data_IF_817980384686
#
_entry.id   IF_817980384686
#
_cell.length_a   1.000
_cell.length_b   1.000
_cell.length_c   1.000
_cell.angle_alpha   90.00
_cell.angle_beta   90.00
_cell.angle_gamma   90.00
#
_symmetry.space_group_name_H-M   'P 1'
#
loop_
_entity.id
_entity.type
_entity.pdbx_description
1 polymer ?
#
# COMPACT_ATOMS: atom_id res chain seq x y z
N UNK A 1 -36.73 -9.64 -20.01
CA UNK A 1 -35.33 -8.52 -20.34
C UNK A 1 -35.10 -8.14 -19.22
N UNK A 2 -35.91 -7.60 -17.90
CA UNK A 2 -35.52 -6.94 -16.97
C UNK A 2 -34.46 -8.00 -16.15
N UNK A 3 -34.79 -9.53 -15.62
CA UNK A 3 -34.30 -10.36 -15.00
C UNK A 3 -33.04 -10.85 -15.68
N UNK A 4 -32.98 -10.76 -16.76
CA UNK A 4 -31.72 -11.24 -17.25
C UNK A 4 -30.28 -10.13 -17.52
N UNK A 5 -30.56 -8.70 -17.54
CA UNK A 5 -29.91 -7.87 -17.55
C UNK A 5 -29.60 -7.58 -16.23
N UNK A 6 -30.23 -7.47 -14.88
CA UNK A 6 -29.75 -7.86 -13.69
C UNK A 6 -29.06 -9.07 -13.23
N UNK A 7 -29.09 -10.23 -14.14
CA UNK A 7 -27.88 -11.12 -13.60
C UNK A 7 -27.30 -10.87 -14.61
N UNK A 8 -27.17 -10.43 -14.93
CA UNK A 8 -25.40 -10.07 -16.15
C UNK A 8 -24.97 -8.68 -15.46
N UNK A 9 -25.45 -8.12 -14.61
CA UNK A 9 -24.80 -6.94 -13.99
C UNK A 9 -24.19 -7.64 -12.75
N UNK A 10 -24.80 -8.76 -11.97
CA UNK A 10 -24.22 -9.47 -10.60
C UNK A 10 -23.08 -10.25 -11.10
N UNK A 11 -23.05 -10.83 -11.90
CA UNK A 11 -22.10 -11.49 -13.03
C UNK A 11 -20.75 -11.10 -13.37
N UNK A 12 -20.88 -9.79 -13.52
CA UNK A 12 -19.94 -8.86 -14.12
C UNK A 12 -19.27 -8.17 -12.53
N UNK A 13 -19.95 -8.22 -12.05
CA UNK A 13 -19.73 -7.54 -10.67
C UNK A 13 -18.62 -8.42 -9.13
N UNK A 14 -19.18 -10.13 -9.83
CA UNK A 14 -17.99 -10.97 -9.32
C UNK A 14 -17.12 -11.27 -10.54
N UNK A 15 -16.90 -10.85 -11.32
CA UNK A 15 -15.47 -10.79 -11.50
C UNK A 15 -14.46 -10.03 -11.29
N UNK A 16 -13.17 -10.54 -11.45
CA UNK A 16 -11.83 -9.53 -10.39
C UNK A 16 -11.69 -8.28 -10.99
N UNK A 17 -11.17 -7.18 -10.57
CA UNK A 17 -10.92 -6.15 -11.40
C UNK A 17 -10.05 -6.08 -12.49
N UNK A 18 -8.88 -6.97 -12.24
CA UNK A 18 -8.08 -7.42 -13.49
C UNK A 18 -9.17 -7.85 -14.77
N UNK A 19 -9.78 -9.05 -15.19
CA UNK A 19 -10.75 -9.26 -16.08
C UNK A 19 -11.89 -7.95 -16.98
N UNK A 20 -12.17 -7.24 -15.67
CA UNK A 20 -12.80 -6.08 -15.97
C UNK A 20 -12.04 -5.28 -16.52
N UNK A 21 -11.16 -4.77 -16.85
CA UNK A 21 -9.84 -3.65 -17.03
C UNK A 21 -10.02 -4.40 -18.73
N UNK A 22 -9.52 -6.02 -18.56
CA UNK A 22 -8.66 -6.76 -19.53
C UNK A 22 -10.04 -6.57 -20.55
N UNK A 23 -11.27 -6.66 -20.28
CA UNK A 23 -12.24 -6.50 -21.22
C UNK A 23 -12.77 -5.28 -21.57
N UNK A 24 -12.33 -4.27 -20.91
CA UNK A 24 -12.41 -3.04 -21.31
C UNK A 24 -12.19 -2.63 -22.98
N UNK A 25 -12.87 -1.68 -23.41
CA UNK A 25 -12.06 -1.28 -24.98
C UNK A 25 -10.76 -0.65 -24.34
N UNK A 26 -9.87 -0.17 -25.82
CA UNK A 26 -8.87 0.66 -25.76
C UNK A 26 -9.61 1.84 -25.45
N UNK A 27 -8.38 2.77 -24.85
CA UNK A 27 -9.31 4.33 -23.88
C UNK A 27 -9.21 4.34 -22.70
N UNK A 28 -10.06 5.53 -22.20
CA UNK A 28 -9.89 5.56 -20.61
C UNK A 28 -11.05 4.66 -19.79
N UNK A 29 -10.18 3.79 -18.85
CA UNK A 29 -10.90 2.96 -17.65
C UNK A 29 -10.77 3.60 -16.73
N UNK A 30 -11.74 3.95 -15.60
CA UNK A 30 -11.95 4.19 -14.69
C UNK A 30 -12.44 3.18 -13.70
N UNK A 31 -12.30 3.83 -12.50
CA UNK A 31 -12.88 2.71 -11.00
C UNK A 31 -12.38 3.76 -10.09
N UNK A 32 -13.10 3.21 -9.03
CA UNK A 32 -12.94 4.01 -7.52
C UNK A 32 -13.34 2.77 -6.31
N UNK A 33 -12.25 3.45 -5.17
CA UNK A 33 -12.41 2.19 -4.08
C UNK A 33 -12.52 3.16 -2.63
N UNK A 34 -13.14 2.63 -1.67
CA UNK A 34 -12.64 3.40 -0.21
C UNK A 34 -11.50 3.41 0.29
N UNK A 35 -11.03 4.70 0.44
CA UNK A 35 -9.77 5.64 1.35
C UNK A 35 -9.79 5.18 2.53
N UNK A 36 -8.70 4.94 3.13
CA UNK A 36 -7.86 4.46 4.59
C UNK A 36 -8.27 6.03 5.26
N UNK A 37 -8.88 5.72 6.15
CA UNK A 37 -8.87 7.35 7.81
C UNK A 37 -7.42 7.80 7.50
N UNK A 38 -7.80 9.08 7.62
CA UNK A 38 -6.43 10.53 7.12
C UNK A 38 -6.13 10.55 5.44
N UNK A 39 -6.59 9.90 4.89
CA UNK A 39 -6.49 10.15 3.41
C UNK A 39 -7.74 11.28 3.08
N UNK A 40 -6.71 12.36 2.05
CA UNK A 40 -7.58 13.88 1.64
C UNK A 40 -7.17 14.19 0.61
N UNK A 41 -8.20 14.52 -0.52
CA UNK A 41 -7.76 14.75 -1.63
C UNK A 41 -8.22 16.29 -1.95
N UNK A 42 -8.24 16.71 -2.66
CA UNK A 42 -8.72 18.32 -3.51
C UNK A 42 -10.14 17.64 -4.68
N UNK A 43 -10.12 16.25 -5.06
CA UNK A 43 -9.96 16.00 -5.99
C UNK A 43 -9.36 16.00 -7.82
N UNK A 44 -8.43 16.51 -7.53
CA UNK A 44 -7.69 17.18 -8.79
C UNK A 44 -6.29 16.66 -8.69
N UNK A 45 -5.75 17.04 -8.10
CA UNK A 45 -4.37 16.76 -7.81
C UNK A 45 -3.70 17.29 -6.84
N UNK A 46 -3.66 17.01 -5.17
CA UNK A 46 -3.63 17.06 -4.45
C UNK A 46 -4.18 16.06 -3.75
N UNK A 47 -2.99 15.44 -3.00
CA UNK A 47 -3.07 14.04 -1.98
C UNK A 47 -2.17 14.37 -0.87
N UNK A 48 -3.31 13.90 0.50
CA UNK A 48 -2.51 13.96 1.69
C UNK A 48 -3.05 12.95 2.38
N UNK A 49 -2.04 12.30 3.56
CA UNK A 49 -1.89 11.16 3.86
C UNK A 49 -1.98 10.63 5.16
N UNK A 50 -1.51 11.64 5.82
CA UNK A 50 -0.95 11.95 7.27
C UNK A 50 -1.90 13.15 7.47
N UNK A 51 -3.69 13.16 7.70
CA UNK A 51 -4.55 14.57 8.58
C UNK A 51 -4.67 13.99 9.52
N UNK A 52 -4.43 14.72 10.57
CA UNK A 52 -5.84 14.44 12.08
C UNK A 52 -6.22 15.84 12.17
N UNK A 53 -7.35 16.07 12.66
CA UNK A 53 -7.96 16.78 13.13
C UNK A 53 -7.69 18.29 12.51
N UNK A 54 -7.14 17.73 11.04
CA UNK A 54 -7.75 18.94 9.52
C UNK A 54 -6.17 19.69 9.84
N UNK A 55 -5.48 19.02 10.74
CA UNK A 55 -3.51 19.33 10.29
C UNK A 55 -3.20 18.27 9.36
N UNK A 56 -2.88 18.73 8.22
CA UNK A 56 -2.62 17.15 7.25
C UNK A 56 -0.70 17.32 6.72
N UNK A 57 -0.33 16.51 6.88
CA UNK A 57 1.17 15.88 6.89
C UNK A 57 1.45 15.35 5.38
N UNK A 58 2.40 15.83 5.10
CA UNK A 58 2.44 14.84 3.64
C UNK A 58 1.34 14.69 2.40
N UNK A 59 2.10 15.53 1.49
CA UNK A 59 1.26 15.43 0.25
C UNK A 59 2.31 15.39 -0.68
N UNK A 60 1.64 14.70 -1.46
CA UNK A 60 1.89 14.75 -3.18
C UNK A 60 1.12 15.60 -3.63
N UNK A 61 1.39 16.60 -4.88
CA UNK A 61 1.32 17.54 -5.72
C UNK A 61 1.57 17.25 -7.47
N UNK A 62 0.50 16.73 -7.80
CA UNK A 62 0.51 16.23 -9.37
C UNK A 62 0.81 17.93 -10.24
N UNK A 63 1.89 18.58 -10.39
CA UNK A 63 1.64 19.73 -11.06
C UNK A 63 2.67 20.65 -10.68
N UNK A 64 3.00 21.98 -11.13
CA UNK A 64 3.95 22.55 -11.37
C UNK A 64 3.45 24.19 -10.44
N UNK A 65 2.96 23.94 -9.06
CA UNK A 65 2.38 25.39 -8.51
C UNK A 65 2.92 25.31 -7.38
N UNK A 66 3.53 26.67 -6.99
CA UNK A 66 4.06 27.23 -5.63
C UNK A 66 3.48 27.13 -4.40
N UNK A 67 3.41 27.07 -3.26
CA UNK A 67 3.34 26.37 -2.09
C UNK A 67 3.83 27.94 -1.13
N UNK A 68 3.36 28.78 -1.90
CA UNK A 68 3.06 30.33 -1.38
C UNK A 68 1.86 30.73 -1.62
N UNK A 69 1.06 30.65 -0.57
CA UNK A 69 -0.25 31.51 -0.18
C UNK A 69 -1.48 30.50 0.66
N UNK A 70 -1.82 30.87 1.58
CA UNK A 70 -3.22 31.30 1.65
C UNK A 70 -4.73 30.85 1.49
N UNK A 71 -4.16 29.19 1.14
CA UNK A 71 -5.26 28.45 1.16
C UNK A 71 -5.86 26.93 1.50
N UNK A 72 -6.74 27.08 2.44
CA UNK A 72 -7.53 26.21 2.88
C UNK A 72 -8.82 25.59 2.47
N UNK A 73 -8.31 24.54 1.51
CA UNK A 73 -9.84 24.00 1.18
C UNK A 73 -10.29 22.82 1.94
N UNK A 74 -11.17 23.28 1.97
CA UNK A 74 -11.80 21.94 2.64
C UNK A 74 -11.44 20.10 1.81
N UNK A 75 -10.46 19.68 2.68
CA UNK A 75 -10.50 18.32 2.93
C UNK A 75 -10.81 17.34 3.10
N UNK A 76 -11.79 17.11 1.56
CA UNK A 76 -12.77 15.99 1.50
C UNK A 76 -12.25 15.13 1.74
N UNK A 77 -12.77 14.55 2.49
CA UNK A 77 -12.45 12.56 2.54
C UNK A 77 -13.46 12.17 1.75
N UNK A 78 -12.88 11.15 0.66
CA UNK A 78 -13.71 10.47 -0.13
C UNK A 78 -12.65 9.47 -0.98
N UNK A 79 -13.35 8.63 -2.17
CA UNK A 79 -12.79 7.60 -2.16
C UNK A 79 -11.49 8.20 -3.08
N UNK A 80 -10.62 6.52 -3.29
CA UNK A 80 -9.78 6.96 -4.14
C UNK A 80 -10.28 6.86 -5.62
N UNK A 81 -9.80 7.36 -6.25
CA UNK A 81 -10.38 7.48 -7.83
C UNK A 81 -9.39 7.15 -8.79
N UNK A 82 -9.32 6.04 -10.02
CA UNK A 82 -8.14 5.43 -10.72
C UNK A 82 -8.67 6.13 -11.93
N UNK A 83 -7.96 6.31 -12.65
CA UNK A 83 -7.88 6.79 -13.90
C UNK A 83 -6.67 5.82 -14.96
N UNK A 84 -7.39 4.71 -15.83
CA UNK A 84 -5.83 4.32 -16.79
C UNK A 84 -6.42 4.72 -18.24
N UNK A 85 -5.18 4.80 -18.55
CA UNK A 85 -5.09 5.08 -20.52
C UNK A 85 -4.83 3.76 -20.93
N UNK A 86 -5.79 2.74 -21.39
CA UNK A 86 -5.55 1.52 -22.08
C UNK A 86 -5.27 1.84 -23.42
N UNK A 87 -4.25 1.16 -24.05
CA UNK A 87 -3.77 1.24 -25.60
C UNK A 87 -3.42 0.04 -25.99
N UNK A 88 -3.38 -0.87 -26.96
CA UNK A 88 -3.39 -2.26 -27.73
C UNK A 88 -3.26 -3.20 -26.94
N UNK A 89 -4.36 -3.02 -26.04
CA UNK A 89 -4.27 -3.86 -24.71
C UNK A 89 -3.45 -3.72 -23.40
N UNK A 90 -3.04 -2.53 -23.35
CA UNK A 90 -2.04 -2.45 -22.42
C UNK A 90 -2.46 -1.37 -21.84
N UNK A 91 -2.46 -0.83 -20.49
CA UNK A 91 -2.49 0.34 -19.34
C UNK A 91 -0.92 0.92 -19.66
N UNK A 92 -1.05 2.13 -20.33
CA UNK A 92 0.22 3.27 -20.88
C UNK A 92 -0.20 4.39 -19.90
N UNK A 93 -1.00 5.14 -19.20
CA UNK A 93 -0.87 5.91 -18.31
C UNK A 93 -1.69 5.12 -16.74
N UNK A 94 -1.55 6.25 -15.81
CA UNK A 94 -2.37 5.79 -14.53
C UNK A 94 -2.02 7.39 -13.88
N UNK A 95 -3.39 7.51 -13.65
CA UNK A 95 -3.52 8.93 -12.59
C UNK A 95 -4.66 8.29 -11.53
N UNK A 96 -4.31 8.94 -10.46
CA UNK A 96 -4.73 8.79 -8.81
C UNK A 96 -5.55 9.87 -8.46
N UNK A 97 -6.70 10.25 -8.02
CA UNK A 97 -6.88 11.33 -7.43
C UNK A 97 -8.05 10.74 -6.26
N UNK A 98 -7.75 11.67 -5.03
CA UNK A 98 -8.94 11.59 -4.18
C UNK A 98 -9.78 12.58 -3.73
N UNK A 99 -11.24 12.17 -3.31
CA UNK A 99 -12.16 13.23 -2.95
C UNK A 99 -12.63 13.92 -4.75
N UNK A 100 -13.26 14.61 -5.01
CA UNK A 100 -13.98 15.14 -5.68
C UNK A 100 -15.29 14.56 -6.66
N UNK A 101 -15.48 14.34 -7.82
CA UNK A 101 -16.29 13.60 -8.53
C UNK A 101 -15.45 13.79 -9.98
N UNK A 102 -16.09 12.44 -10.87
CA UNK A 102 -15.92 11.90 -12.21
C UNK A 102 -16.18 13.37 -13.13
N UNK A 103 -15.66 13.86 -14.43
CA UNK A 103 -16.07 14.69 -14.96
C UNK A 103 -17.30 14.19 -16.04
N UNK A 104 -18.77 14.46 -15.75
CA UNK A 104 -19.60 13.84 -16.91
C UNK A 104 -19.40 13.85 -18.55
N UNK A 105 -18.38 15.20 -18.83
CA UNK A 105 -18.28 14.99 -20.14
C UNK A 105 -16.72 14.35 -20.85
N UNK A 106 -16.35 13.54 -19.49
CA UNK A 106 -15.52 12.46 -20.36
C UNK A 106 -15.74 11.40 -20.23
N UNK A 107 -15.74 10.68 -21.81
CA UNK A 107 -15.83 9.44 -22.18
C UNK A 107 -14.68 8.66 -22.05
N UNK A 108 -15.04 7.69 -20.76
CA UNK A 108 -14.21 6.59 -19.93
C UNK A 108 -15.57 5.24 -20.37
N UNK A 109 -14.91 4.54 -19.91
CA UNK A 109 -15.49 2.74 -19.15
C UNK A 109 -15.47 2.79 -18.35
N UNK A 110 -16.21 3.21 -17.31
CA UNK A 110 -16.67 3.53 -15.40
C UNK A 110 -17.20 1.74 -14.92
N UNK A 111 -16.12 1.54 -14.58
CA UNK A 111 -16.37 0.15 -13.97
C UNK A 111 -16.91 0.35 -12.42
N UNK A 112 -17.32 2.00 -12.35
CA UNK A 112 -17.64 2.25 -10.33
C UNK A 112 -16.84 2.33 -9.52
N UNK A 113 -17.56 1.90 -8.19
CA UNK A 113 -16.82 1.41 -6.45
C UNK A 113 -16.81 -0.18 -7.52
N UNK A 114 -15.48 -0.20 -6.60
CA UNK A 114 -15.25 -1.64 -6.99
C UNK A 114 -14.25 -2.41 -5.28
N UNK A 115 -14.11 -3.48 -4.92
CA UNK A 115 -13.78 -3.81 -3.78
C UNK A 115 -12.57 -3.47 -3.47
N UNK A 116 -12.03 -2.97 -2.07
CA UNK A 116 -10.81 -2.17 -2.03
C UNK A 116 -9.34 -3.24 -2.42
N UNK A 117 -10.01 -4.48 -1.39
CA UNK A 117 -8.64 -5.61 -1.55
C UNK A 117 -8.58 -5.49 -3.08
N UNK A 118 -9.71 -5.87 -4.01
CA UNK A 118 -9.52 -6.52 -5.02
C UNK A 118 -9.12 -5.22 -6.24
N UNK A 119 -8.89 -3.82 -5.41
CA UNK A 119 -8.04 -2.65 -6.22
C UNK A 119 -6.83 -2.60 -5.95
N UNK A 120 -6.42 -3.24 -4.90
CA UNK A 120 -5.18 -3.06 -3.86
C UNK A 120 -4.64 -4.49 -4.98
N UNK A 121 -5.08 -5.38 -5.00
CA UNK A 121 -4.82 -6.67 -5.25
C UNK A 121 -4.39 -6.28 -6.72
N UNK A 122 -5.16 -5.62 -8.15
CA UNK A 122 -4.80 -5.43 -9.69
C UNK A 122 -3.87 -4.18 -9.04
N UNK A 123 -3.61 -3.16 -8.35
CA UNK A 123 -2.67 -2.28 -8.21
C UNK A 123 -1.40 -2.50 -8.32
N UNK A 124 -1.37 -3.40 -7.32
CA UNK A 124 0.48 -4.02 -6.77
C UNK A 124 0.26 -4.76 -8.23
N UNK A 125 -0.54 -5.79 -8.74
CA UNK A 125 -0.33 -6.35 -9.83
C UNK A 125 0.57 -6.48 -10.71
N UNK A 126 -0.15 -4.51 -11.23
CA UNK A 126 0.39 -4.16 -12.07
C UNK A 126 2.28 -3.06 -11.44
N UNK A 127 1.97 -2.86 -10.50
CA UNK A 127 3.32 -2.83 -10.06
C UNK A 127 4.17 -4.01 -10.23
N UNK A 128 4.02 -4.89 -10.51
CA UNK A 128 4.72 -6.27 -10.96
C UNK A 128 5.04 -7.05 -12.67
N UNK A 129 4.48 -5.97 -13.46
CA UNK A 129 3.91 -6.47 -14.64
C UNK A 129 5.09 -6.52 -15.49
N UNK A 130 5.67 -4.89 -15.50
CA UNK A 130 6.69 -4.52 -16.15
C UNK A 130 8.04 -3.13 -15.68
N UNK A 131 9.05 -2.90 -16.55
CA UNK A 131 9.56 -1.55 -15.75
C UNK A 131 9.19 -0.27 -16.37
N UNK A 132 7.53 -0.28 -16.80
CA UNK A 132 7.08 1.14 -17.41
C UNK A 132 6.67 1.79 -16.07
N UNK A 133 6.59 3.04 -16.70
CA UNK A 133 6.20 4.54 -15.54
C UNK A 133 4.90 4.03 -14.73
N UNK A 134 4.22 3.37 -15.47
CA UNK A 134 2.45 3.00 -14.86
C UNK A 134 2.83 2.01 -13.57
N UNK A 135 3.74 0.88 -13.82
CA UNK A 135 4.58 0.22 -12.63
C UNK A 135 4.67 1.16 -11.40
N UNK A 136 5.77 2.24 -11.22
CA UNK A 136 5.78 2.89 -10.19
C UNK A 136 4.74 3.43 -9.47
N UNK A 137 3.83 3.99 -10.44
CA UNK A 137 2.57 5.35 -10.24
C UNK A 137 1.78 3.99 -9.87
N UNK A 138 1.48 2.61 -10.04
CA UNK A 138 0.43 1.88 -9.08
C UNK A 138 0.72 1.82 -7.55
N UNK A 139 2.00 2.04 -7.04
CA UNK A 139 1.80 1.43 -5.49
C UNK A 139 0.84 2.55 -5.05
N UNK A 140 1.60 3.89 -5.22
CA UNK A 140 0.66 5.06 -4.44
C UNK A 140 -1.19 5.19 -4.08
N UNK A 141 -1.11 4.87 -4.77
CA UNK A 141 -3.26 4.54 -5.11
C UNK A 141 -3.36 2.86 -4.07
N UNK A 142 -2.57 2.36 -4.36
CA UNK A 142 -2.99 0.88 -3.88
C UNK A 142 -2.61 1.02 -1.91
N UNK A 143 -1.55 2.27 -1.71
CA UNK A 143 -1.31 2.19 -0.16
C UNK A 143 -2.58 3.12 0.42
N UNK A 144 -3.33 3.54 0.03
CA UNK A 144 -4.65 4.20 -0.03
C UNK A 144 -5.50 4.17 0.26
N UNK A 145 -5.40 2.15 0.30
CA UNK A 145 -6.48 1.87 0.11
C UNK A 145 -6.79 1.39 1.70
N UNK A 146 -8.50 1.48 2.47
CA UNK A 146 -8.71 1.29 3.33
C UNK A 146 -8.77 -0.27 3.87
N UNK A 147 -8.61 -0.64 5.20
CA UNK A 147 -8.70 -1.87 5.54
C UNK A 147 -7.80 -3.10 5.16
N UNK A 148 -6.95 -2.45 4.18
CA UNK A 148 -6.41 -3.13 3.38
C UNK A 148 -4.68 -3.82 4.20
N UNK A 149 -4.28 -4.52 4.45
CA UNK A 149 -2.62 -4.59 4.91
C UNK A 149 -1.61 -5.08 3.73
N UNK A 150 -1.21 -4.02 3.22
CA UNK A 150 -0.83 -4.34 2.10
C UNK A 150 0.98 -4.41 2.12
N UNK A 151 2.05 -3.99 3.32
CA UNK A 151 3.00 -3.96 3.45
C UNK A 151 3.85 -5.56 2.79
N UNK A 152 3.25 -6.81 2.87
CA UNK A 152 3.50 -7.80 2.33
C UNK A 152 3.74 -8.05 1.02
N UNK A 153 2.83 -6.83 0.35
CA UNK A 153 3.04 -6.95 -0.98
C UNK A 153 4.11 -5.92 -1.70
N UNK A 154 3.99 -4.61 -1.16
CA UNK A 154 5.38 -3.65 -0.89
C UNK A 154 6.52 -4.56 -0.60
N UNK A 155 6.88 -5.05 0.03
CA UNK A 155 8.17 -5.77 1.01
C UNK A 155 8.34 -6.68 -0.87
N UNK A 156 7.86 -7.60 -1.30
CA UNK A 156 7.68 -8.84 -2.23
C UNK A 156 8.15 -7.71 -3.53
N UNK A 157 7.54 -6.61 -3.68
CA UNK A 157 8.31 -5.22 -4.54
C UNK A 157 9.39 -5.08 -4.64
N UNK A 158 9.40 -4.56 -3.54
CA UNK A 158 11.19 -4.14 -3.20
C UNK A 158 11.68 -4.87 -3.41
N UNK A 159 11.61 -6.82 -3.31
CA UNK A 159 12.85 -7.61 -3.13
C UNK A 159 12.51 -8.21 -4.42
N UNK A 160 11.83 -7.63 -5.47
CA UNK A 160 12.07 -8.93 -6.96
C UNK A 160 13.22 -7.65 -7.77
N UNK A 161 13.69 -8.74 -8.21
CA UNK A 161 14.57 -8.49 -9.48
C UNK A 161 14.01 -8.44 -10.81
N UNK A 162 12.12 -8.80 -11.19
CA UNK A 162 11.86 -8.54 -12.11
C UNK A 162 11.27 -7.21 -12.32
N UNK A 163 11.48 -6.41 -11.14
CA UNK A 163 11.07 -4.89 -11.49
C UNK A 163 12.20 -3.92 -11.66
N UNK A 164 12.19 -2.47 -11.91
CA UNK A 164 12.85 -1.80 -11.75
C UNK A 164 13.25 -1.41 -10.50
N UNK A 165 14.51 -0.37 -10.59
CA UNK A 165 14.48 -0.20 -9.09
C UNK A 165 13.99 1.30 -8.94
N UNK A 166 13.62 2.38 -9.43
CA UNK A 166 12.28 2.90 -9.52
C UNK A 166 11.09 2.14 -8.86
N UNK A 167 11.20 1.20 -9.10
CA UNK A 167 9.72 0.52 -8.63
C UNK A 167 9.64 0.16 -7.38
N UNK A 168 11.59 -0.18 -7.30
CA UNK A 168 11.54 -1.19 -5.87
C UNK A 168 11.70 -0.22 -4.78
N UNK A 169 12.22 1.29 -5.05
CA UNK A 169 12.01 2.35 -4.16
C UNK A 169 11.20 2.78 -3.95
N UNK A 170 10.20 2.70 -4.82
CA UNK A 170 8.78 3.45 -4.40
C UNK A 170 8.23 2.34 -3.25
N UNK A 171 8.31 1.45 -3.46
CA UNK A 171 8.14 0.34 -2.80
C UNK A 171 8.68 0.37 -1.32
N UNK A 172 9.77 0.40 -1.41
CA UNK A 172 10.89 0.40 -0.08
C UNK A 172 10.20 2.05 0.80
N UNK A 173 9.83 2.82 -0.20
CA UNK A 173 9.59 4.33 0.37
C UNK A 173 8.10 4.19 1.08
N UNK A 174 6.97 3.15 0.12
CA UNK A 174 5.74 3.49 0.93
C UNK A 174 5.79 2.33 2.05
N UNK A 175 6.72 0.93 2.08
CA UNK A 175 6.40 0.45 3.40
C UNK A 175 7.29 0.97 4.29
N UNK A 176 8.39 1.90 4.68
CA UNK A 176 8.16 2.95 5.53
C UNK A 176 7.76 3.74 6.13
N UNK A 177 6.65 4.40 5.42
CA UNK A 177 5.30 5.03 5.58
C UNK A 177 4.23 4.16 6.12
N UNK A 178 3.67 2.94 5.66
CA UNK A 178 2.93 2.17 5.69
C UNK A 178 3.07 1.54 7.06
N UNK A 179 4.59 2.05 7.69
CA UNK A 179 5.00 1.30 9.18
C UNK A 179 4.29 1.78 10.37
N UNK A 180 3.31 2.74 10.51
CA UNK A 180 3.04 3.88 11.88
C UNK A 180 2.64 2.75 13.18
N UNK A 181 2.41 3.39 14.20
CA UNK A 181 2.23 2.60 15.50
C UNK A 181 1.12 1.62 15.28
N UNK A 182 -0.23 1.64 14.24
CA UNK A 182 -0.94 0.25 14.02
C UNK A 182 -0.23 -1.06 13.15
N UNK A 183 0.77 -0.49 12.67
CA UNK A 183 1.67 -1.58 11.92
C UNK A 183 2.59 -1.85 12.89
N UNK A 184 2.98 -1.28 14.03
CA UNK A 184 3.81 -1.85 15.01
C UNK A 184 3.36 -3.68 15.00
N UNK A 185 1.58 -3.64 16.09
CA UNK A 185 0.94 -4.30 15.89
C UNK A 185 1.09 -5.11 15.06
N UNK A 186 0.41 -4.83 13.96
CA UNK A 186 -0.03 -5.60 12.91
C UNK A 186 1.26 -6.77 12.10
N UNK A 187 2.61 -5.67 12.18
CA UNK A 187 3.40 -6.40 11.76
C UNK A 187 3.73 -7.77 12.61
N UNK A 188 4.04 -7.61 14.50
CA UNK A 188 3.89 -8.52 14.90
C UNK A 188 3.07 -9.62 15.10
N UNK A 189 1.96 -9.33 14.45
CA UNK A 189 0.60 -10.50 14.28
C UNK A 189 1.26 -11.21 12.91
N UNK A 190 1.69 -10.68 12.18
CA UNK A 190 2.02 -10.70 10.72
C UNK A 190 3.02 -12.07 11.13
N UNK A 191 3.92 -11.65 11.65
CA UNK A 191 5.49 -12.36 11.77
C UNK A 191 4.76 -14.23 12.68
N UNK A 192 3.68 -13.94 13.66
CA UNK A 192 3.03 -14.94 14.18
C UNK A 192 2.35 -15.72 13.60
N UNK A 193 1.49 -14.94 12.28
CA UNK A 193 0.74 -15.56 11.29
C UNK A 193 1.24 -16.95 10.64
N UNK A 194 1.55 -18.00 11.01
CA UNK A 194 2.19 -19.48 10.28
C UNK A 194 1.03 -19.79 9.00
N UNK A 195 0.06 -19.08 8.62
CA UNK A 195 -0.50 -19.64 7.20
C UNK A 195 0.46 -18.41 6.64
N UNK A 196 0.82 -17.49 6.78
CA UNK A 196 1.62 -16.37 6.03
C UNK A 196 3.06 -16.82 4.77
N UNK A 197 3.62 -16.77 3.97
CA UNK A 197 4.84 -17.32 3.54
C UNK A 197 5.86 -16.60 4.32
N UNK A 198 6.64 -17.69 4.35
CA UNK A 198 7.94 -17.14 5.29
C UNK A 198 9.03 -15.83 5.08
N UNK A 199 8.74 -15.70 3.57
CA UNK A 199 9.89 -14.33 3.54
C UNK A 199 8.57 -12.69 3.72
N UNK A 200 7.39 -13.14 3.41
CA UNK A 200 6.34 -12.41 4.04
C UNK A 200 6.93 -11.60 6.03
N UNK A 201 6.84 -13.15 6.29
CA UNK A 201 6.63 -13.39 7.83
C UNK A 201 8.67 -12.72 8.55
N UNK A 202 9.58 -12.58 7.42
CA UNK A 202 11.05 -12.33 7.60
C UNK A 202 10.87 -11.18 7.64
N UNK A 203 10.02 -10.40 6.67
CA UNK A 203 10.18 -9.02 6.19
C UNK A 203 9.09 -8.04 7.05
N UNK A 204 8.25 -9.17 7.60
CA UNK A 204 7.66 -8.01 9.13
C UNK A 204 8.68 -7.83 10.02
N UNK A 205 9.64 -8.60 9.89
CA UNK A 205 11.11 -8.22 11.15
C UNK A 205 11.64 -7.34 10.56
N UNK A 206 12.00 -7.49 9.58
CA UNK A 206 12.73 -6.09 8.62
C UNK A 206 12.09 -4.90 9.19
N UNK A 207 10.76 -5.11 8.80
CA UNK A 207 10.03 -3.94 8.56
C UNK A 207 9.82 -2.82 10.17
N UNK A 208 9.74 -4.13 11.49
CA UNK A 208 10.11 -3.93 13.18
C UNK A 208 10.91 -2.99 13.07
N UNK A 209 12.06 -3.51 12.47
CA UNK A 209 13.59 -3.06 12.55
C UNK A 209 13.70 -1.38 12.26
N UNK A 210 12.87 -1.24 11.54
CA UNK A 210 12.79 0.45 10.70
C UNK A 210 11.75 0.86 11.10
N UNK A 211 10.97 0.97 13.04
CA UNK A 211 10.28 1.34 13.45
C UNK A 211 11.14 2.68 14.43
N UNK A 212 10.31 3.44 14.78
CA UNK A 212 10.84 4.36 15.93
C UNK A 212 11.09 2.98 16.90
N UNK A 213 12.43 3.33 17.57
CA UNK A 213 13.10 2.67 18.56
C UNK A 213 11.84 1.92 19.85
N UNK A 214 11.34 2.63 20.39
CA UNK A 214 10.35 2.44 21.67
C UNK A 214 9.02 1.62 21.37
N UNK A 215 9.31 1.37 19.71
CA UNK A 215 8.21 0.54 19.44
C UNK A 215 8.56 -0.97 18.49
N UNK A 216 10.05 -0.98 17.75
CA UNK A 216 10.17 -1.55 17.13
C UNK A 216 11.36 -2.25 17.81
N UNK A 217 12.39 -2.16 18.78
CA UNK A 217 12.81 -2.76 19.96
C UNK A 217 12.04 -3.92 20.77
N UNK A 218 11.00 -3.11 21.16
CA UNK A 218 10.46 -4.43 22.42
C UNK A 218 9.59 -5.67 21.19
N UNK A 219 9.38 -5.21 20.18
CA UNK A 219 8.97 -6.38 19.09
C UNK A 219 9.77 -7.24 18.63
N UNK A 220 10.79 -6.89 18.25
CA UNK A 220 12.11 -7.41 18.18
C UNK A 220 12.53 -8.39 19.23
N UNK A 221 12.64 -8.09 20.57
CA UNK A 221 13.10 -8.75 21.94
C UNK A 221 11.72 -9.60 21.77
N UNK A 222 10.33 -9.23 21.54
CA UNK A 222 9.28 -10.68 21.89
C UNK A 222 9.45 -11.56 21.15
N UNK A 223 9.83 -11.14 19.96
CA UNK A 223 10.22 -12.53 18.77
C UNK A 223 11.16 -13.55 18.71
N UNK A 224 12.32 -12.61 19.21
CA UNK A 224 13.60 -13.43 19.41
C UNK A 224 13.61 -14.11 20.42
N UNK A 225 12.59 -14.30 21.84
CA UNK A 225 12.25 -15.15 22.99
C UNK A 225 11.58 -16.26 22.58
N UNK A 226 10.22 -15.54 21.91
CA UNK A 226 8.78 -16.35 21.62
C UNK A 226 8.21 -17.60 20.19
N UNK A 227 8.96 -16.50 19.60
CA UNK A 227 8.42 -17.17 18.04
C UNK A 227 8.96 -18.66 17.86
N UNK A 228 8.16 -19.40 17.52
CA UNK A 228 8.57 -20.90 17.72
C UNK A 228 9.23 -20.85 16.02
N UNK A 229 9.54 -20.18 15.10
CA UNK A 229 10.14 -20.17 13.71
C UNK A 229 11.61 -19.66 14.26
N UNK A 230 12.72 -20.64 14.29
CA UNK A 230 13.74 -20.36 14.69
C UNK A 230 14.61 -19.33 13.82
N UNK A 231 14.76 -19.34 12.10
CA UNK A 231 14.96 -18.32 11.53
C UNK A 231 14.40 -17.20 12.02
N UNK A 232 13.06 -16.82 11.95
CA UNK A 232 13.02 -15.46 12.49
C UNK A 232 13.25 -14.84 14.05
N UNK A 233 13.48 -15.63 15.13
CA UNK A 233 13.93 -15.47 16.19
C UNK A 233 15.52 -15.09 15.95
N UNK A 234 16.16 -15.82 14.58
CA UNK A 234 17.85 -15.25 14.51
C UNK A 234 17.93 -13.75 13.92
N UNK A 235 16.51 -14.04 12.81
CA UNK A 235 16.63 -12.02 11.85
C UNK A 235 16.26 -11.28 13.24
N UNK A 236 15.37 -11.55 13.60
CA UNK A 236 15.21 -10.69 15.14
C UNK A 236 16.73 -9.98 15.92
N UNK A 237 17.24 -11.16 16.09
CA UNK A 237 18.35 -11.01 17.29
C UNK A 237 19.40 -10.13 16.10
N UNK A 238 20.02 -10.42 14.87
CA UNK A 238 20.00 -10.11 13.80
C UNK A 238 20.52 -8.42 13.98
N UNK A 239 19.06 -7.96 13.61
CA UNK A 239 18.24 -6.63 13.51
C UNK A 239 18.29 -6.01 14.69
N UNK A 240 18.20 -6.23 15.74
CA UNK A 240 18.68 -6.18 17.18
C UNK A 240 20.11 -5.91 17.52
N UNK A 241 20.89 -6.25 16.77
CA UNK A 241 22.28 -6.20 16.90
C UNK A 241 22.64 -4.96 16.00
N UNK A 242 21.96 -4.69 15.37
CA UNK A 242 22.10 -3.17 14.55
C UNK A 242 21.64 -1.59 15.10
N UNK A 243 20.62 -1.87 16.16
CA UNK A 243 20.05 -1.02 16.88
C UNK A 243 20.66 0.20 17.75
N UNK A 244 21.75 -0.27 18.19
CA UNK A 244 22.31 0.28 19.14
C UNK A 244 21.44 0.32 20.44
N UNK A 245 20.83 -0.48 20.39
CA UNK A 245 19.68 0.23 21.57
C UNK A 245 19.97 -0.74 22.76
N UNK A 246 20.18 -0.45 24.04
CA UNK A 246 20.85 -1.18 25.89
C UNK A 246 19.74 -1.75 25.99
N UNK A 247 18.65 -2.51 25.11
CA UNK A 247 17.72 -3.55 25.69
C UNK A 247 17.73 -4.46 24.60
N UNK A 248 18.69 -4.19 23.70
CA UNK A 248 18.72 -5.30 22.90
C UNK A 248 20.35 -6.08 23.68
N UNK A 249 21.50 -5.36 24.32
CA UNK A 249 22.57 -5.54 24.75
C UNK A 249 21.82 -6.94 26.12
N UNK A 250 20.98 -5.98 26.52
CA UNK A 250 20.05 -6.91 28.00
C UNK A 250 19.70 -8.32 27.97
N UNK A 251 19.57 -8.02 26.32
CA UNK A 251 18.78 -9.39 26.03
C UNK A 251 19.84 -10.46 25.93
N UNK A 252 21.22 -10.26 24.56
CA UNK A 252 22.09 -10.83 24.45
C UNK A 252 23.01 -11.55 25.71
N UNK A 253 22.72 -10.57 27.18
CA UNK A 253 23.57 -10.91 27.91
C UNK A 253 22.46 -12.60 28.96
N UNK A 254 21.38 -12.20 28.76
CA UNK A 254 20.31 -12.92 29.01
C UNK A 254 20.61 -14.22 28.32
N UNK A 255 20.71 -14.12 27.23
CA UNK A 255 20.77 -15.23 26.11
C UNK A 255 21.66 -16.10 26.35
N UNK A 256 23.01 -15.53 26.56
CA UNK A 256 24.19 -16.06 26.18
C UNK A 256 25.06 -16.23 27.75
N UNK A 257 24.54 -15.96 29.02
CA UNK A 257 24.77 -16.40 30.23
C UNK A 257 23.48 -17.43 30.91
N UNK A 258 22.80 -17.80 29.71
CA UNK A 258 22.19 -18.86 30.44
C UNK A 258 22.85 -20.27 30.72
N UNK A 259 22.69 -20.94 31.49
CA UNK A 259 23.57 -21.79 31.48
C UNK A 259 22.51 -23.32 30.65
#
# INVERSE_FOLDING_TARGET
MIALALAALVLVQQQSLERRVAAAPDGSVRFSFAARPGVYGNGRNMISWDCDKGNCHNRQVDGNWDDRDDWNTPCDSGPVRVALSKSGGRITDLRVYVGGQWRASTPATDLGMVGTKDAATYLLALALKDESRVSEKAIFPAVLADSVTIWPDLLKIAKSDDVSRKVRRSAVFWLGQAAGDAATRGLTDLVDDGREDREVRESAVFALSQRPRDEGVPALIRIAKENKDADLRRKAIFWLGQSDDPRALALFEELLTRP
#
